data_IF_306352754908
#
_entry.id   IF_306352754908
#
_cell.length_a   1.000
_cell.length_b   1.000
_cell.length_c   1.000
_cell.angle_alpha   90.00
_cell.angle_beta   90.00
_cell.angle_gamma   90.00
#
_symmetry.space_group_name_H-M   'P 1'
#
loop_
_entity.id
_entity.type
_entity.pdbx_description
1 polymer ?
#
# COMPACT_ATOMS: atom_id res chain seq x y z
N UNK A 1 -10.27 -50.65 38.03
CA UNK A 1 -10.52 -50.71 36.62
C UNK A 1 -12.15 -49.20 36.40
N UNK A 2 -11.96 -48.26 35.86
CA UNK A 2 -11.61 -47.79 34.61
C UNK A 2 -11.51 -46.04 35.05
N UNK A 3 -10.29 -45.27 34.85
CA UNK A 3 -10.42 -44.21 33.77
C UNK A 3 -10.97 -42.63 34.36
N UNK A 4 -10.43 -42.04 35.27
CA UNK A 4 -10.24 -40.73 35.44
C UNK A 4 -9.54 -40.17 34.37
N UNK A 5 -10.18 -39.68 33.21
CA UNK A 5 -9.35 -38.79 32.16
C UNK A 5 -10.02 -37.51 31.75
N UNK A 6 -9.89 -36.76 32.16
CA UNK A 6 -9.76 -35.15 32.21
C UNK A 6 -8.77 -34.76 31.43
N UNK A 7 -8.82 -34.55 30.18
CA UNK A 7 -7.90 -34.02 29.00
C UNK A 7 -8.74 -33.29 28.32
N UNK A 8 -8.94 -31.99 28.86
CA UNK A 8 -9.38 -30.39 28.34
C UNK A 8 -8.52 -30.58 27.27
N UNK A 9 -9.01 -30.97 25.92
CA UNK A 9 -8.50 -30.44 24.57
C UNK A 9 -8.65 -28.92 24.56
N UNK A 10 -7.72 -28.26 25.12
CA UNK A 10 -7.02 -27.38 24.36
C UNK A 10 -7.44 -25.95 23.82
N UNK A 11 -7.43 -25.15 24.24
CA UNK A 11 -6.95 -23.75 23.37
C UNK A 11 -7.29 -23.53 21.85
N UNK A 12 -8.09 -23.26 21.62
CA UNK A 12 -8.19 -22.62 20.06
C UNK A 12 -7.56 -21.62 20.19
N UNK A 13 -5.97 -21.52 20.30
CA UNK A 13 -5.34 -20.12 19.95
C UNK A 13 -5.98 -19.16 18.62
N UNK A 14 -7.44 -18.67 18.52
CA UNK A 14 -7.56 -17.82 17.52
C UNK A 14 -6.29 -16.85 17.93
N UNK A 15 -5.20 -17.23 17.24
CA UNK A 15 -4.10 -15.83 17.02
C UNK A 15 -4.27 -15.27 15.60
N UNK A 16 -5.94 -14.27 16.05
CA UNK A 16 -5.97 -13.05 14.58
C UNK A 16 -4.88 -12.21 14.57
N UNK A 17 -3.69 -13.05 13.88
CA UNK A 17 -2.73 -11.97 13.23
C UNK A 17 -3.29 -10.30 12.89
N UNK A 18 -3.73 -9.68 13.73
CA UNK A 18 -3.86 -7.99 13.72
C UNK A 18 -2.77 -8.14 12.28
N UNK A 19 -3.15 -7.61 10.90
CA UNK A 19 -2.55 -6.59 10.34
C UNK A 19 -1.71 -5.64 10.50
N UNK A 20 -0.03 -5.80 11.41
CA UNK A 20 0.67 -4.91 11.69
C UNK A 20 0.82 -4.25 10.41
N UNK A 21 -0.02 -3.24 10.33
CA UNK A 21 0.45 -1.67 9.91
C UNK A 21 2.12 -1.36 10.14
N UNK A 22 2.65 -2.11 8.85
CA UNK A 22 4.18 -1.64 8.56
C UNK A 22 3.76 -0.42 8.17
N UNK A 23 4.34 0.40 8.69
CA UNK A 23 4.54 1.73 8.68
C UNK A 23 5.27 1.67 7.35
N UNK A 24 4.74 1.97 6.07
CA UNK A 24 5.44 1.82 4.94
C UNK A 24 6.19 2.49 4.61
N UNK A 25 7.57 2.20 4.71
CA UNK A 25 8.66 3.00 4.15
C UNK A 25 8.36 4.01 3.14
N UNK A 26 8.02 5.25 3.34
CA UNK A 26 7.71 6.50 2.18
C UNK A 26 8.27 5.95 1.29
N UNK A 27 7.54 5.87 0.11
CA UNK A 27 7.99 5.00 -1.17
C UNK A 27 7.76 6.32 -2.14
N UNK A 28 8.70 6.63 -3.03
CA UNK A 28 8.25 7.89 -4.05
C UNK A 28 8.73 6.60 -5.41
N UNK A 29 7.33 6.46 -5.98
CA UNK A 29 7.52 5.74 -7.69
C UNK A 29 6.85 6.43 -8.42
N UNK A 30 7.82 6.63 -9.84
CA UNK A 30 6.77 7.00 -11.02
C UNK A 30 6.03 6.24 -11.55
N UNK A 31 4.92 7.14 -12.55
CA UNK A 31 3.62 6.09 -12.71
C UNK A 31 3.51 5.31 -14.00
N UNK A 32 5.10 5.48 -14.50
CA UNK A 32 5.42 4.58 -15.69
C UNK A 32 5.77 5.39 -17.02
N UNK A 33 5.84 5.08 -18.11
CA UNK A 33 6.24 5.51 -19.60
C UNK A 33 4.96 5.70 -20.00
N UNK A 34 4.61 6.84 -21.11
CA UNK A 34 3.78 7.41 -21.93
C UNK A 34 3.18 8.06 -21.82
N UNK A 35 2.00 8.76 -23.10
CA UNK A 35 0.77 9.37 -22.83
C UNK A 35 0.39 9.46 -22.14
N UNK A 36 -0.40 10.69 -20.94
CA UNK A 36 -1.41 10.33 -19.86
C UNK A 36 -2.31 10.16 -20.69
N UNK A 37 -3.09 9.41 -20.11
CA UNK A 37 -4.61 9.01 -20.12
C UNK A 37 -5.23 8.95 -19.16
N UNK A 38 -6.20 10.12 -19.23
CA UNK A 38 -6.96 10.42 -17.82
C UNK A 38 -7.80 8.87 -17.06
N UNK A 39 -7.85 8.43 -17.64
CA UNK A 39 -8.25 6.57 -16.97
C UNK A 39 -6.69 6.40 -16.41
N UNK A 40 -5.43 6.35 -17.04
CA UNK A 40 -4.24 5.48 -16.49
C UNK A 40 -4.05 6.52 -15.65
N UNK A 41 -4.28 7.72 -15.10
CA UNK A 41 -3.70 8.88 -14.30
C UNK A 41 -4.85 8.56 -13.48
N UNK A 42 -5.99 8.49 -13.33
CA UNK A 42 -6.79 8.01 -12.55
C UNK A 42 -6.76 6.79 -11.75
N UNK A 43 -6.79 5.45 -12.17
CA UNK A 43 -6.00 4.40 -11.78
C UNK A 43 -5.12 4.53 -10.81
N UNK A 44 -4.31 5.03 -11.49
CA UNK A 44 -2.86 5.32 -10.84
C UNK A 44 -2.32 6.27 -9.31
N UNK A 45 -3.78 7.03 -9.60
CA UNK A 45 -4.09 7.85 -8.36
C UNK A 45 -5.31 7.48 -7.36
N UNK A 46 -5.76 6.56 -7.66
CA UNK A 46 -6.50 5.30 -6.38
C UNK A 46 -5.62 4.65 -5.99
N UNK A 47 -4.72 3.98 -6.72
CA UNK A 47 -3.59 2.79 -6.44
C UNK A 47 -2.49 3.70 -5.59
N UNK A 48 -1.84 4.66 -5.73
CA UNK A 48 -0.89 5.86 -4.56
C UNK A 48 -1.97 6.06 -3.95
N UNK A 49 -3.55 6.81 -3.88
CA UNK A 49 -4.37 6.74 -2.34
C UNK A 49 -4.24 5.89 -1.99
N UNK A 50 -4.59 4.66 -2.15
CA UNK A 50 -4.63 3.07 -1.41
C UNK A 50 -2.96 2.96 -0.81
N UNK A 51 -2.49 3.22 -1.73
CA UNK A 51 -1.36 3.15 -0.72
C UNK A 51 -0.64 4.15 0.34
N UNK A 52 -1.45 5.57 0.60
CA UNK A 52 -1.43 6.45 1.40
C UNK A 52 -0.86 7.33 0.94
N UNK A 53 -0.30 7.81 -0.30
CA UNK A 53 0.33 8.39 -1.23
C UNK A 53 -0.47 9.85 -1.71
N UNK A 54 0.14 10.68 -2.49
CA UNK A 54 -0.46 11.63 -3.23
C UNK A 54 0.42 11.62 -4.76
N UNK A 55 -0.38 11.88 -6.09
CA UNK A 55 0.56 12.23 -6.92
C UNK A 55 0.88 13.46 -7.21
N UNK A 56 2.09 13.61 -7.47
CA UNK A 56 2.69 14.90 -7.63
C UNK A 56 3.50 15.13 -9.00
N UNK A 57 3.49 16.30 -9.72
CA UNK A 57 4.32 16.51 -11.19
C UNK A 57 6.10 16.66 -10.57
N UNK A 58 6.58 15.80 -11.39
CA UNK A 58 8.23 16.13 -11.49
C UNK A 58 7.85 17.74 -11.65
N UNK A 59 9.34 18.14 -10.90
CA UNK A 59 9.46 19.84 -11.15
C UNK A 59 10.48 20.24 -12.38
N UNK A 60 11.16 19.31 -12.70
CA UNK A 60 12.09 18.78 -14.06
C UNK A 60 12.04 19.42 -15.23
N UNK A 61 10.57 20.01 -15.57
CA UNK A 61 10.19 20.61 -16.51
C UNK A 61 9.98 19.53 -17.76
N UNK A 62 9.18 18.62 -17.65
CA UNK A 62 9.06 17.02 -18.86
C UNK A 62 7.98 17.64 -19.13
N UNK A 63 7.02 16.60 -20.17
CA UNK A 63 6.38 17.12 -20.92
C UNK A 63 4.81 16.39 -19.98
N UNK A 64 4.01 17.76 -19.69
CA UNK A 64 2.54 16.99 -18.50
C UNK A 64 1.51 15.92 -19.43
N UNK A 65 2.02 16.03 -20.32
CA UNK A 65 1.14 14.87 -21.26
C UNK A 65 1.82 13.70 -20.78
N UNK A 66 2.93 13.43 -20.80
CA UNK A 66 3.65 12.21 -19.81
C UNK A 66 3.23 11.47 -18.74
N UNK A 67 2.95 10.59 -18.74
CA UNK A 67 2.85 9.54 -17.29
C UNK A 67 4.08 9.94 -16.19
N UNK A 68 5.46 9.55 -17.29
CA UNK A 68 6.47 9.64 -16.31
C UNK A 68 7.30 10.95 -15.74
N UNK A 69 6.26 12.35 -16.21
CA UNK A 69 6.30 13.44 -15.26
C UNK A 69 5.52 13.59 -14.51
N UNK A 70 4.95 12.27 -13.57
CA UNK A 70 4.14 12.18 -12.47
C UNK A 70 4.66 11.34 -11.65
N UNK A 71 4.57 11.33 -10.31
CA UNK A 71 5.06 10.32 -9.35
C UNK A 71 4.31 10.07 -8.14
N UNK A 72 4.04 9.06 -8.02
CA UNK A 72 3.02 9.01 -6.53
C UNK A 72 4.14 8.82 -5.49
N UNK A 73 3.92 9.89 -4.44
CA UNK A 73 4.53 9.92 -2.75
C UNK A 73 4.11 9.41 -2.03
N UNK A 74 4.23 8.47 -1.17
CA UNK A 74 3.72 7.89 -0.08
C UNK A 74 4.59 8.64 0.51
N UNK A 75 3.77 9.37 1.99
CA UNK A 75 4.78 9.74 2.93
C UNK A 75 4.73 8.90 3.70
N UNK A 76 5.74 8.58 4.67
CA UNK A 76 6.26 7.83 6.17
C UNK A 76 4.89 7.78 7.07
N UNK A 77 4.36 7.05 7.30
CA UNK A 77 3.57 7.13 8.51
C UNK A 77 3.98 7.72 9.76
N UNK A 78 4.51 8.49 10.44
CA UNK A 78 4.95 9.22 11.39
C UNK A 78 4.98 10.25 11.26
N UNK A 79 4.28 11.80 11.54
CA UNK A 79 4.61 12.43 11.76
C UNK A 79 2.90 13.18 12.83
#
# INVERSE_FOLDING_TARGET
MRRSALIALGLSCLTLTACQAVSAPGRSYSLGDGVVSYDDLRRAGDKCKADGGVIQSKQDGGDPAQLSNYTCVVPRAGK
#
